data_IF_876781534761
#
_entry.id   IF_876781534761
#
_cell.length_a   1.000
_cell.length_b   1.000
_cell.length_c   1.000
_cell.angle_alpha   90.00
_cell.angle_beta   90.00
_cell.angle_gamma   90.00
#
_symmetry.space_group_name_H-M   'P 1'
#
loop_
_entity.id
_entity.type
_entity.pdbx_description
1 polymer ?
#
# COMPACT_ATOMS: atom_id res chain seq x y z
N UNK A 1 -13.20 2.28 17.73
CA UNK A 1 -15.18 2.43 17.80
C UNK A 1 -15.44 1.67 18.25
N UNK A 2 -15.61 0.07 18.39
CA UNK A 2 -15.97 -0.68 18.36
C UNK A 2 -15.89 -0.86 20.43
N UNK A 3 -14.67 -0.94 20.84
CA UNK A 3 -14.29 -0.85 21.89
C UNK A 3 -14.70 0.19 22.88
N UNK A 4 -14.65 1.29 22.25
CA UNK A 4 -15.31 2.33 23.10
C UNK A 4 -16.68 2.56 23.01
N UNK A 5 -17.58 2.11 22.32
CA UNK A 5 -18.87 1.57 22.39
C UNK A 5 -19.50 0.45 23.62
N UNK A 6 -18.52 -0.67 23.75
CA UNK A 6 -17.91 -1.76 24.73
C UNK A 6 -17.66 -0.96 26.47
N UNK A 7 -17.23 0.06 26.33
CA UNK A 7 -17.44 0.99 27.85
C UNK A 7 -15.88 0.41 27.92
N UNK A 8 -14.83 0.36 27.06
CA UNK A 8 -13.72 0.69 27.28
C UNK A 8 -13.30 1.98 27.11
N UNK A 9 -12.85 2.80 27.92
CA UNK A 9 -12.64 4.51 27.81
C UNK A 9 -10.40 4.45 28.39
N UNK A 10 -10.15 3.28 28.75
CA UNK A 10 -8.80 3.82 29.04
C UNK A 10 -7.94 2.86 28.14
N UNK A 11 -7.33 3.32 27.68
CA UNK A 11 -6.40 2.17 26.61
C UNK A 11 -4.23 2.57 27.39
N UNK A 12 -3.97 1.63 27.62
CA UNK A 12 -2.75 1.34 28.04
C UNK A 12 -2.21 0.84 26.53
N UNK A 13 -0.72 1.56 26.18
CA UNK A 13 -0.09 1.09 24.88
C UNK A 13 1.33 0.69 25.15
N UNK A 14 2.04 -0.56 24.75
CA UNK A 14 3.56 -0.30 25.19
C UNK A 14 3.70 -1.19 23.63
N UNK A 15 5.17 -1.03 23.36
CA UNK A 15 5.52 -1.18 22.28
C UNK A 15 6.99 -2.50 22.90
N UNK A 16 7.25 -3.83 22.98
CA UNK A 16 8.07 -4.44 22.90
C UNK A 16 9.55 -3.57 22.07
N UNK A 17 10.76 -3.99 22.92
CA UNK A 17 12.25 -3.37 22.28
C UNK A 17 12.86 -2.75 23.66
N UNK A 18 13.89 -2.29 23.39
CA UNK A 18 14.77 -2.51 24.35
C UNK A 18 14.19 -1.44 26.12
N UNK A 19 13.39 -0.75 26.24
CA UNK A 19 12.76 0.00 26.98
C UNK A 19 11.33 -0.40 27.37
N UNK A 20 10.77 -1.72 27.47
CA UNK A 20 9.62 -2.05 27.69
C UNK A 20 10.10 -3.27 28.88
N UNK A 21 9.57 -2.42 30.30
CA UNK A 21 9.55 -3.21 31.89
C UNK A 21 8.04 -3.75 31.59
N UNK A 22 8.13 -5.22 31.28
CA UNK A 22 7.00 -6.41 31.76
C UNK A 22 6.30 -6.23 33.03
N UNK A 23 7.28 -5.42 34.08
CA UNK A 23 6.69 -5.67 35.42
C UNK A 23 6.09 -4.78 35.36
N UNK A 24 6.41 -3.31 35.31
CA UNK A 24 5.59 -2.23 34.82
C UNK A 24 4.18 -2.16 34.09
N UNK A 25 4.35 -3.34 33.28
CA UNK A 25 3.40 -4.02 32.46
C UNK A 25 2.29 -4.55 33.27
N UNK A 26 3.02 -5.59 33.66
CA UNK A 26 1.60 -6.36 35.05
C UNK A 26 1.58 -5.78 36.25
N UNK A 27 2.19 -4.71 36.61
CA UNK A 27 1.67 -4.27 37.86
C UNK A 27 0.53 -3.15 37.26
N UNK A 28 0.48 -2.13 35.83
CA UNK A 28 -0.32 -1.73 35.06
C UNK A 28 -1.69 -1.99 35.65
N UNK A 29 -1.49 -3.84 35.40
CA UNK A 29 -2.94 -4.93 35.27
C UNK A 29 -3.81 -4.87 36.36
N UNK A 30 -2.92 -5.04 37.57
CA UNK A 30 -3.34 -5.66 38.59
C UNK A 30 -3.82 -4.17 39.72
N UNK A 31 -3.33 -2.78 39.01
CA UNK A 31 -4.05 -1.56 39.52
C UNK A 31 -5.42 -1.37 39.08
N UNK A 32 -6.33 -0.97 40.27
CA UNK A 32 -7.69 -1.09 40.05
C UNK A 32 -7.93 0.23 39.15
N UNK A 33 -8.54 0.25 37.89
CA UNK A 33 -8.73 1.38 37.60
C UNK A 33 -10.22 2.27 38.12
N UNK A 34 -9.61 3.79 38.53
CA UNK A 34 -10.61 4.08 39.55
C UNK A 34 -12.08 4.91 38.82
N UNK A 35 -11.89 4.82 37.47
CA UNK A 35 -12.82 5.74 36.74
C UNK A 35 -13.52 4.74 35.61
N UNK A 36 -12.82 3.86 35.01
CA UNK A 36 -13.00 2.74 33.76
C UNK A 36 -13.30 1.53 34.52
N UNK A 37 -15.12 1.00 33.76
CA UNK A 37 -15.57 0.38 33.60
C UNK A 37 -14.60 -1.52 33.20
N UNK A 38 -14.04 -0.67 32.29
CA UNK A 38 -12.98 -1.66 31.23
C UNK A 38 -12.20 -1.11 30.45
N UNK A 39 -10.52 -1.85 30.39
CA UNK A 39 -9.58 -1.33 29.97
C UNK A 39 -8.86 -2.04 29.01
N UNK A 40 -8.25 -1.41 27.45
CA UNK A 40 -7.41 -2.34 26.43
C UNK A 40 -6.63 -2.28 26.89
N UNK A 41 -5.39 -3.40 26.95
CA UNK A 41 -3.91 -3.65 26.85
C UNK A 41 -3.11 -3.74 25.48
N UNK A 42 -3.10 -2.36 24.84
CA UNK A 42 -2.65 -2.97 23.49
C UNK A 42 -0.75 -3.46 23.78
N UNK A 43 -0.42 -4.10 23.34
CA UNK A 43 1.10 -4.85 23.32
C UNK A 43 1.92 -4.79 21.95
N UNK A 44 2.58 -4.39 21.33
CA UNK A 44 3.42 -4.33 20.34
C UNK A 44 4.67 -5.10 20.39
N UNK A 45 4.70 -6.19 19.31
CA UNK A 45 5.84 -6.76 19.47
C UNK A 45 6.71 -7.08 18.12
N UNK A 46 7.73 -6.07 17.54
CA UNK A 46 7.87 -5.71 16.32
C UNK A 46 8.80 -6.92 16.07
N UNK A 47 9.32 -7.27 16.42
CA UNK A 47 10.15 -8.80 16.52
C UNK A 47 9.37 -9.92 16.11
N UNK A 48 8.30 -10.18 16.78
CA UNK A 48 7.03 -11.22 16.73
C UNK A 48 7.45 -12.25 18.05
N UNK A 49 8.66 -11.50 18.78
CA UNK A 49 8.81 -12.35 20.02
C UNK A 49 9.08 -11.50 21.25
N UNK A 50 8.42 -11.60 22.76
CA UNK A 50 8.24 -11.04 23.78
C UNK A 50 9.45 -11.25 24.40
N UNK A 51 10.32 -11.96 23.97
CA UNK A 51 11.55 -12.59 24.84
C UNK A 51 10.91 -13.47 25.74
N UNK A 52 12.14 -14.02 26.97
CA UNK A 52 11.41 -14.67 28.05
C UNK A 52 10.94 -14.61 28.99
N UNK A 53 11.02 -12.65 29.54
CA UNK A 53 10.52 -12.02 30.27
C UNK A 53 9.11 -11.72 30.17
N UNK A 54 8.77 -11.20 28.85
CA UNK A 54 7.32 -11.13 28.61
C UNK A 54 6.59 -12.41 28.04
N UNK A 55 6.64 -13.67 27.27
CA UNK A 55 6.55 -14.79 28.03
C UNK A 55 5.64 -15.47 29.02
N UNK A 56 6.41 -14.96 30.17
CA UNK A 56 6.10 -15.67 31.22
C UNK A 56 5.33 -14.36 31.63
N UNK A 57 5.32 -13.05 31.75
CA UNK A 57 4.40 -11.95 32.11
C UNK A 57 3.18 -12.51 31.21
N UNK A 58 3.13 -12.52 29.98
CA UNK A 58 2.04 -13.06 29.25
C UNK A 58 0.66 -14.02 29.84
N UNK A 59 2.26 -14.85 30.13
CA UNK A 59 1.45 -16.41 30.29
C UNK A 59 0.34 -16.07 32.04
N UNK A 60 1.42 -15.71 33.11
CA UNK A 60 0.67 -15.10 34.01
C UNK A 60 -0.05 -14.12 34.29
N UNK A 61 -0.26 -13.32 33.26
CA UNK A 61 -1.70 -12.22 32.91
C UNK A 61 -2.97 -13.49 32.55
N UNK A 62 -2.67 -14.14 31.65
CA UNK A 62 -3.75 -15.46 31.32
C UNK A 62 -4.50 -16.61 32.30
N UNK A 63 -3.44 -16.46 33.23
CA UNK A 63 -3.67 -17.33 34.51
C UNK A 63 -4.35 -16.49 35.64
N UNK A 64 -4.88 -15.29 35.15
CA UNK A 64 -4.85 -14.35 36.16
C UNK A 64 -6.20 -13.67 35.72
N UNK A 65 -7.54 -13.83 36.49
CA UNK A 65 -8.74 -13.48 35.80
C UNK A 65 -8.76 -12.22 35.62
N UNK A 66 -9.04 -11.83 34.75
CA UNK A 66 -8.74 -9.97 34.30
C UNK A 66 -10.41 -9.67 33.19
N UNK A 67 -11.21 -10.02 33.82
CA UNK A 67 -12.67 -9.94 33.10
C UNK A 67 -12.99 -8.26 32.14
N UNK A 68 -12.26 -7.56 33.19
CA UNK A 68 -12.07 -5.96 32.82
C UNK A 68 -11.20 -5.43 32.07
N UNK A 69 -10.32 -6.77 31.33
CA UNK A 69 -9.25 -6.33 30.85
C UNK A 69 -9.06 -6.93 29.22
N UNK A 70 -9.16 -6.11 28.20
CA UNK A 70 -9.06 -6.84 26.83
C UNK A 70 -7.46 -6.22 26.25
N UNK A 71 -6.62 -7.76 26.38
CA UNK A 71 -5.35 -7.67 25.87
C UNK A 71 -5.16 -7.87 23.76
N UNK A 72 -4.85 -6.80 23.54
CA UNK A 72 -4.83 -6.71 22.20
C UNK A 72 -2.84 -6.70 21.93
N UNK A 73 -2.66 -8.22 21.31
CA UNK A 73 -1.62 -8.04 20.98
C UNK A 73 -1.04 -8.22 19.15
N UNK A 74 -0.03 -7.23 19.41
CA UNK A 74 -0.17 -7.15 17.64
C UNK A 74 1.55 -7.30 17.02
N UNK A 75 1.81 -8.17 16.83
CA UNK A 75 3.37 -9.00 16.39
C UNK A 75 3.47 -8.92 14.82
N UNK A 76 4.66 -8.74 14.97
CA UNK A 76 5.28 -8.94 13.55
C UNK A 76 5.22 -10.38 13.05
N UNK A 77 5.86 -10.69 12.47
CA UNK A 77 6.13 -12.02 11.59
C UNK A 77 6.47 -12.89 13.05
N UNK A 78 5.77 -13.47 13.43
CA UNK A 78 5.88 -15.13 14.50
C UNK A 78 5.90 -16.25 14.04
N UNK A 79 7.06 -16.61 13.66
CA UNK A 79 7.76 -17.92 13.06
C UNK A 79 7.31 -19.02 14.30
N UNK A 80 7.56 -20.75 13.52
CA UNK A 80 6.87 -21.69 13.25
C UNK A 80 7.40 -22.01 15.32
N UNK A 81 8.48 -21.98 15.49
CA UNK A 81 8.78 -22.02 16.71
C UNK A 81 7.86 -21.32 17.40
N UNK A 82 8.13 -19.54 17.73
CA UNK A 82 7.27 -19.14 18.57
C UNK A 82 5.96 -19.33 18.55
N UNK A 83 4.71 -20.22 17.43
CA UNK A 83 3.59 -20.23 17.70
C UNK A 83 3.53 -21.73 18.11
N UNK A 84 4.67 -22.34 18.41
CA UNK A 84 4.57 -23.92 18.97
C UNK A 84 4.95 -23.05 20.90
N UNK A 85 5.46 -21.75 21.08
CA UNK A 85 5.67 -21.66 22.28
C UNK A 85 4.27 -21.51 23.45
N UNK A 86 4.88 -22.11 24.59
CA UNK A 86 3.37 -21.79 25.42
C UNK A 86 2.69 -20.57 25.33
N UNK A 87 3.49 -19.66 25.78
CA UNK A 87 2.87 -18.13 25.55
C UNK A 87 1.87 -18.32 24.93
N UNK A 88 2.29 -18.35 23.08
CA UNK A 88 1.52 -18.27 22.10
C UNK A 88 0.16 -19.30 22.37
N UNK A 89 0.48 -20.49 22.47
CA UNK A 89 -0.47 -21.65 22.23
C UNK A 89 -1.72 -21.18 23.75
N UNK A 90 -1.05 -20.22 24.68
CA UNK A 90 -1.48 -19.83 26.04
C UNK A 90 -2.66 -18.82 24.94
N UNK A 91 -2.30 -17.56 24.20
CA UNK A 91 -2.98 -16.82 23.82
C UNK A 91 -4.01 -17.37 22.96
N UNK A 92 -3.64 -18.65 21.80
CA UNK A 92 -4.79 -19.31 20.95
C UNK A 92 -5.67 -19.89 21.74
N UNK A 93 -5.82 -20.28 23.21
CA UNK A 93 -6.74 -20.91 24.04
C UNK A 93 -7.61 -20.21 24.28
N UNK A 94 -6.89 -18.87 24.89
CA UNK A 94 -7.67 -17.77 25.61
C UNK A 94 -7.71 -16.61 24.36
N UNK A 95 -8.29 -16.98 23.66
CA UNK A 95 -8.38 -15.69 22.75
C UNK A 95 -8.38 -16.18 21.07
N UNK A 96 -8.61 -15.16 20.02
CA UNK A 96 -8.68 -15.06 18.79
C UNK A 96 -7.52 -14.73 18.23
N UNK A 97 -6.38 -15.56 17.72
CA UNK A 97 -5.51 -15.20 16.98
C UNK A 97 -5.31 -15.02 15.13
N UNK A 98 -5.28 -13.98 14.68
CA UNK A 98 -5.37 -13.14 13.56
C UNK A 98 -4.31 -13.22 12.93
N UNK A 99 -4.37 -13.88 11.35
CA UNK A 99 -3.16 -13.75 11.02
C UNK A 99 -3.35 -12.70 9.85
N UNK A 100 -2.42 -11.87 9.80
CA UNK A 100 -2.51 -10.54 8.61
C UNK A 100 -2.08 -11.10 7.44
N UNK A 101 -1.80 -11.59 6.95
CA UNK A 101 -0.22 -11.96 5.32
C UNK A 101 -1.20 -11.04 4.67
N UNK A 102 0.36 -9.82 4.09
CA UNK A 102 0.01 -9.68 2.92
C UNK A 102 -0.53 -10.08 1.95
N UNK A 103 -1.75 -9.21 1.12
CA UNK A 103 -2.80 -9.87 -0.17
C UNK A 103 -1.40 -10.22 -1.39
N UNK A 104 -1.51 -11.30 -1.99
CA UNK A 104 -1.10 -11.73 -3.30
C UNK A 104 -1.50 -10.40 -4.52
N UNK A 105 -1.19 -10.39 -5.70
CA UNK A 105 -2.07 -9.81 -6.74
C UNK A 105 -3.46 -10.55 -7.20
N UNK A 106 -3.19 -12.04 -7.23
CA UNK A 106 -4.47 -13.23 -7.30
C UNK A 106 -5.48 -12.87 -6.00
N UNK A 107 -5.16 -12.57 -4.89
CA UNK A 107 -6.20 -12.57 -3.83
C UNK A 107 -7.05 -10.90 -4.05
N UNK A 108 -5.83 -10.00 -4.40
CA UNK A 108 -6.14 -8.73 -4.46
C UNK A 108 -7.88 -8.11 -5.19
N UNK A 109 -8.44 -8.91 -6.33
CA UNK A 109 -9.82 -8.39 -6.64
C UNK A 109 -10.69 -9.16 -5.69
N UNK A 110 -10.65 -9.89 -4.99
CA UNK A 110 -11.38 -10.88 -4.13
C UNK A 110 -11.98 -9.77 -3.10
N UNK A 111 -10.60 -9.14 -2.63
CA UNK A 111 -10.84 -8.20 -1.22
C UNK A 111 -11.36 -6.98 -1.81
N UNK A 112 -11.28 -6.00 -2.90
CA UNK A 112 -11.66 -5.14 -3.24
C UNK A 112 -13.15 -5.56 -3.79
N UNK A 113 -13.62 -6.55 -4.28
CA UNK A 113 -14.79 -6.61 -4.22
C UNK A 113 -15.48 -7.02 -3.11
N UNK A 114 -14.92 -7.77 -2.18
CA UNK A 114 -15.77 -7.63 -0.31
C UNK A 114 -16.24 -6.52 0.14
N UNK A 115 -14.82 -5.43 0.09
CA UNK A 115 -15.19 -3.97 0.48
C UNK A 115 -15.87 -3.33 -0.05
N UNK A 116 -15.90 -2.77 -1.54
CA UNK A 116 -17.40 -2.64 -2.39
C UNK A 116 -18.97 -2.90 -1.99
N UNK A 117 -18.72 -4.61 -1.55
CA UNK A 117 -19.94 -4.82 -1.41
C UNK A 117 -20.34 -4.51 0.22
N UNK A 118 -19.35 -4.86 0.87
CA UNK A 118 -19.74 -4.09 2.41
C UNK A 118 -19.96 -2.95 2.77
N UNK A 119 -19.63 -1.90 1.50
CA UNK A 119 -20.02 -0.66 1.59
C UNK A 119 -21.47 -0.14 0.75
N UNK A 120 -22.03 -1.19 0.59
CA UNK A 120 -23.14 -1.23 -0.16
C UNK A 120 -23.30 -1.24 -1.51
N UNK A 121 -22.24 -1.10 -2.28
CA UNK A 121 -22.00 -0.97 -3.84
C UNK A 121 -22.10 -1.92 -4.66
N UNK A 122 -22.89 -2.52 -5.98
CA UNK A 122 -22.65 -2.97 -6.88
C UNK A 122 -21.63 -3.35 -8.13
N UNK A 123 -20.18 -3.89 -7.74
CA UNK A 123 -19.34 -3.58 -8.76
C UNK A 123 -19.13 -4.84 -9.96
N UNK A 124 -19.01 -4.15 -10.81
CA UNK A 124 -18.67 -4.82 -11.99
C UNK A 124 -17.84 -5.88 -11.88
N UNK A 125 -17.36 -7.09 -12.61
CA UNK A 125 -15.85 -7.58 -12.44
C UNK A 125 -14.96 -6.74 -13.27
N UNK A 126 -15.04 -6.10 -14.38
CA UNK A 126 -14.15 -5.17 -14.50
C UNK A 126 -13.72 -4.12 -13.72
N UNK A 127 -14.42 -3.34 -13.38
CA UNK A 127 -14.38 -2.13 -12.29
C UNK A 127 -13.42 -2.86 -10.98
N UNK A 128 -13.68 -4.04 -10.82
CA UNK A 128 -12.71 -4.68 -9.77
C UNK A 128 -11.82 -4.86 -10.43
N UNK A 129 -11.77 -5.48 -11.21
CA UNK A 129 -10.21 -5.58 -12.07
C UNK A 129 -9.19 -4.45 -12.23
N UNK A 130 -10.52 -2.96 -12.73
CA UNK A 130 -9.47 -1.85 -13.23
C UNK A 130 -9.30 -1.40 -11.93
N UNK A 131 -9.48 -1.60 -10.47
CA UNK A 131 -9.20 -0.80 -9.16
C UNK A 131 -7.90 -1.47 -8.57
N UNK A 132 -8.19 -3.47 -9.03
CA UNK A 132 -6.90 -4.10 -8.55
C UNK A 132 -5.74 -3.75 -9.21
N UNK A 133 -5.72 -3.58 -10.59
CA UNK A 133 -4.66 -2.99 -11.43
C UNK A 133 -4.28 -1.84 -11.09
N UNK A 134 -5.04 -0.57 -10.47
CA UNK A 134 -4.28 0.73 -9.95
C UNK A 134 -4.33 0.31 -8.68
N UNK A 135 -4.45 -0.43 -7.62
CA UNK A 135 -4.05 -0.66 -6.38
C UNK A 135 -2.53 -1.67 -5.92
N UNK A 136 -2.22 -1.83 -7.11
CA UNK A 136 -1.16 -3.29 -6.85
C UNK A 136 -0.47 -2.56 -6.06
N UNK A 137 0.27 -3.01 -5.52
CA UNK A 137 1.01 -2.95 -4.50
C UNK A 137 1.05 -1.71 -2.99
N UNK A 138 -0.14 -1.31 -3.18
CA UNK A 138 -0.15 -0.52 -2.29
C UNK A 138 -2.02 -0.19 -1.83
N UNK A 139 -2.29 -1.83 -0.93
CA UNK A 139 -3.71 -1.79 -0.37
C UNK A 139 -4.04 -0.62 0.62
N UNK A 140 -3.06 -0.18 1.27
CA UNK A 140 -4.07 1.23 1.66
C UNK A 140 -4.27 2.36 1.03
N UNK A 141 -3.70 2.90 0.09
CA UNK A 141 -4.27 3.56 -0.78
C UNK A 141 -5.38 3.13 -1.35
N UNK A 142 -5.88 1.84 -1.59
CA UNK A 142 -6.76 0.51 -2.40
C UNK A 142 -7.70 1.35 -0.83
N UNK A 143 -7.56 0.64 0.06
CA UNK A 143 -8.87 0.67 1.39
C UNK A 143 -9.07 1.89 1.40
N UNK A 144 -8.72 3.05 1.32
CA UNK A 144 -8.88 4.58 0.99
C UNK A 144 -9.67 5.03 -0.15
N UNK A 145 -9.25 4.81 -1.16
CA UNK A 145 -10.05 5.27 -2.34
C UNK A 145 -11.59 4.15 -2.50
N UNK A 146 -11.63 3.20 -2.13
CA UNK A 146 -12.50 2.44 -2.10
C UNK A 146 -13.59 2.84 -1.32
N UNK A 147 -13.14 3.33 0.02
CA UNK A 147 -13.69 4.04 1.42
C UNK A 147 -14.77 5.62 0.97
N UNK A 148 -13.80 6.14 0.16
CA UNK A 148 -14.80 7.25 -0.69
C UNK A 148 -15.71 7.16 -1.42
N UNK A 149 -15.56 5.59 -2.68
CA UNK A 149 -16.78 5.18 -3.84
C UNK A 149 -18.49 5.84 -3.24
N UNK A 150 -18.46 5.56 -2.27
CA UNK A 150 -19.98 5.14 -1.72
C UNK A 150 -20.72 6.81 -1.97
N UNK A 151 -19.51 7.62 -1.38
CA UNK A 151 -19.65 9.09 -1.18
C UNK A 151 -19.47 9.17 -2.78
N UNK A 152 -19.21 9.13 -3.59
CA UNK A 152 -19.41 9.88 -4.91
C UNK A 152 -20.27 9.04 -5.64
N UNK A 153 -20.58 7.93 -5.63
CA UNK A 153 -21.59 7.49 -6.50
C UNK A 153 -23.14 7.51 -5.78
N UNK A 154 -23.15 7.31 -4.52
CA UNK A 154 -24.15 6.84 -3.64
C UNK A 154 -24.56 5.49 -3.37
N UNK A 155 -24.46 5.71 -1.72
CA UNK A 155 -24.94 3.88 -1.72
C UNK A 155 -25.89 3.38 -2.47
N UNK A 156 -25.73 1.86 -2.51
CA UNK A 156 -26.54 1.13 -3.16
C UNK A 156 -26.24 1.20 -4.87
N UNK A 157 -25.61 2.02 -5.03
CA UNK A 157 -25.22 1.76 -6.87
C UNK A 157 -24.75 1.29 -7.32
N UNK A 158 -24.39 0.47 -8.72
CA UNK A 158 -24.10 0.13 -9.58
C UNK A 158 -22.26 0.54 -9.76
N UNK A 159 -21.31 0.37 -9.94
CA UNK A 159 -20.01 0.34 -10.29
C UNK A 159 -19.35 -0.64 -11.21
N UNK A 160 -19.78 0.24 -12.66
CA UNK A 160 -19.17 -0.65 -13.68
C UNK A 160 -17.45 0.16 -14.41
N UNK A 161 -17.07 -0.06 -15.24
CA UNK A 161 -15.66 0.46 -15.78
C UNK A 161 -16.00 1.52 -16.12
N UNK A 162 -17.08 2.30 -16.59
CA UNK A 162 -17.37 3.61 -17.34
C UNK A 162 -17.62 4.58 -16.33
N UNK A 163 -18.32 4.06 -15.06
CA UNK A 163 -18.69 4.88 -14.32
C UNK A 163 -17.28 5.67 -13.40
N UNK A 164 -16.62 4.11 -13.19
CA UNK A 164 -15.12 4.03 -12.70
C UNK A 164 -14.22 5.39 -13.24
N UNK A 165 -14.41 4.62 -14.48
CA UNK A 165 -13.22 5.99 -15.62
C UNK A 165 -13.99 7.33 -15.28
N UNK A 166 -14.88 7.72 -15.37
CA UNK A 166 -15.68 8.89 -15.17
C UNK A 166 -15.05 9.13 -14.07
N UNK A 167 -15.20 8.85 -12.64
CA UNK A 167 -14.77 9.08 -11.68
C UNK A 167 -13.04 8.97 -11.38
N UNK A 168 -12.74 8.41 -12.07
CA UNK A 168 -11.03 8.89 -11.89
C UNK A 168 -10.94 9.96 -12.73
N UNK A 169 -11.11 10.33 -13.78
CA UNK A 169 -11.00 10.93 -14.65
C UNK A 169 -11.38 12.61 -13.60
N UNK A 170 -12.77 12.42 -13.17
CA UNK A 170 -13.11 13.54 -12.65
C UNK A 170 -11.92 14.34 -11.17
N UNK A 171 -11.65 12.91 -10.18
CA UNK A 171 -10.48 13.21 -9.61
C UNK A 171 -9.22 13.53 -10.01
N UNK A 172 -8.96 12.96 -11.00
CA UNK A 172 -7.48 13.19 -12.16
C UNK A 172 -6.86 14.55 -12.39
N UNK A 173 -7.26 15.39 -12.06
CA UNK A 173 -7.00 16.83 -11.72
C UNK A 173 -5.22 17.32 -11.34
N UNK A 174 -5.28 16.36 -10.39
CA UNK A 174 -3.93 15.57 -9.93
C UNK A 174 -3.63 14.85 -8.95
N UNK A 175 -3.67 13.74 -9.48
CA UNK A 175 -3.51 12.20 -8.77
C UNK A 175 -2.21 11.53 -9.46
N UNK A 176 -1.66 10.56 -8.73
CA UNK A 176 -0.23 9.93 -8.95
C UNK A 176 -0.42 9.64 -10.22
N UNK A 177 -1.80 8.67 -10.39
CA UNK A 177 -2.38 8.44 -11.87
C UNK A 177 -2.06 9.49 -12.99
N UNK A 178 -2.59 10.26 -12.57
CA UNK A 178 -3.16 11.08 -13.77
C UNK A 178 -1.58 11.76 -14.66
N UNK A 179 -0.72 11.95 -13.33
CA UNK A 179 1.08 11.94 -13.88
C UNK A 179 1.47 10.95 -13.90
N UNK A 180 0.76 9.69 -13.84
CA UNK A 180 1.47 8.74 -14.75
C UNK A 180 1.35 8.57 -16.14
N UNK A 181 -0.26 8.86 -16.30
CA UNK A 181 -1.03 8.92 -17.72
C UNK A 181 -0.21 10.34 -18.44
N UNK A 182 -0.11 11.40 -18.18
CA UNK A 182 0.53 12.55 -18.89
C UNK A 182 2.35 12.14 -18.95
N UNK A 183 3.03 11.55 -18.14
CA UNK A 183 4.16 10.94 -18.62
C UNK A 183 4.11 9.79 -19.85
N UNK A 184 3.18 8.98 -19.87
CA UNK A 184 3.11 8.19 -20.84
C UNK A 184 2.53 8.45 -22.35
N UNK A 185 1.47 9.46 -21.93
CA UNK A 185 1.29 10.29 -23.15
C UNK A 185 2.19 11.35 -23.82
N UNK A 186 3.62 11.27 -23.19
CA UNK A 186 4.60 11.84 -23.96
C UNK A 186 4.01 13.89 -23.49
N UNK A 187 3.04 14.34 -22.48
CA UNK A 187 2.52 15.29 -22.25
C UNK A 187 3.68 15.96 -21.17
N UNK A 188 4.76 16.43 -21.22
CA UNK A 188 5.77 16.77 -20.33
C UNK A 188 5.35 18.29 -19.67
N UNK A 189 4.44 19.07 -20.10
CA UNK A 189 3.69 20.08 -19.44
C UNK A 189 2.82 20.01 -18.70
N UNK A 190 1.95 19.07 -19.47
CA UNK A 190 0.87 18.42 -18.44
C UNK A 190 1.84 17.37 -16.93
N UNK A 191 2.28 17.04 -17.41
CA UNK A 191 3.17 15.77 -16.28
C UNK A 191 3.90 17.10 -15.40
N UNK A 192 4.39 17.78 -15.17
CA UNK A 192 5.25 19.00 -14.43
C UNK A 192 3.97 19.75 -13.96
N UNK A 193 2.77 19.73 -14.69
CA UNK A 193 1.74 20.58 -13.53
C UNK A 193 0.99 19.58 -12.90
N UNK A 194 1.20 18.38 -13.04
CA UNK A 194 0.21 17.38 -12.29
C UNK A 194 1.48 17.24 -10.97
N UNK A 195 2.90 16.96 -11.37
CA UNK A 195 4.18 16.53 -10.65
C UNK A 195 3.92 17.42 -9.25
N UNK A 196 3.94 19.41 -9.72
CA UNK A 196 4.17 20.19 -9.28
C UNK A 196 2.74 20.18 -8.16
N UNK A 197 1.39 20.10 -8.88
CA UNK A 197 0.09 19.40 -7.78
C UNK A 197 0.42 19.23 -6.54
N UNK A 198 0.55 17.85 -6.96
CA UNK A 198 0.87 16.96 -6.15
C UNK A 198 2.06 16.82 -5.12
N UNK A 199 2.79 17.75 -5.18
CA UNK A 199 3.68 18.22 -3.81
C UNK A 199 3.36 19.19 -3.40
N UNK A 200 2.70 19.92 -4.09
CA UNK A 200 1.74 21.25 -2.92
C UNK A 200 0.39 20.61 -2.05
N UNK A 201 0.15 19.68 -2.72
CA UNK A 201 -1.00 18.72 -2.18
C UNK A 201 -0.62 18.21 -0.86
N UNK A 202 0.61 17.67 -0.53
CA UNK A 202 1.24 17.07 0.66
C UNK A 202 1.34 15.78 0.17
N UNK A 203 1.29 15.41 -1.39
CA UNK A 203 1.46 13.59 -1.49
C UNK A 203 2.73 13.64 -1.29
N UNK A 204 2.79 12.17 -0.94
CA UNK A 204 4.41 11.57 -0.51
C UNK A 204 5.13 11.32 -1.43
N UNK A 205 5.92 11.35 -1.29
CA UNK A 205 6.74 10.97 -3.07
C UNK A 205 7.13 9.70 -3.00
N UNK A 206 6.78 8.95 -2.12
CA UNK A 206 6.80 7.60 -2.45
C UNK A 206 5.15 6.84 -3.00
N UNK A 207 4.25 7.56 -3.09
CA UNK A 207 2.92 7.01 -3.88
C UNK A 207 3.65 7.58 -5.23
N UNK A 208 3.99 8.37 -5.57
CA UNK A 208 5.04 9.11 -7.15
C UNK A 208 5.51 8.23 -7.40
N UNK A 209 6.63 7.30 -6.35
CA UNK A 209 7.63 6.90 -7.36
C UNK A 209 7.27 5.18 -7.37
N UNK A 210 5.88 5.10 -6.88
CA UNK A 210 5.15 3.78 -6.71
C UNK A 210 4.28 3.56 -7.82
N UNK A 211 3.90 4.75 -8.78
CA UNK A 211 2.51 5.35 -9.76
C UNK A 211 3.62 4.93 -10.84
N UNK A 212 4.79 5.75 -10.94
CA UNK A 212 5.35 5.52 -12.03
C UNK A 212 5.92 3.78 -11.97
N UNK A 213 6.92 3.59 -11.15
CA UNK A 213 7.22 2.47 -11.31
C UNK A 213 6.32 1.02 -11.40
N UNK A 214 5.25 1.29 -11.40
CA UNK A 214 4.36 0.40 -11.76
C UNK A 214 3.91 -0.13 -13.34
N UNK A 215 3.92 0.95 -14.14
CA UNK A 215 3.51 1.39 -15.14
C UNK A 215 4.97 1.20 -16.08
N UNK A 216 6.13 1.68 -15.59
CA UNK A 216 6.95 1.72 -16.12
C UNK A 216 7.52 -0.01 -16.24
N UNK A 217 7.22 -0.52 -15.32
CA UNK A 217 7.78 -1.99 -15.44
C UNK A 217 7.02 -3.01 -16.45
N UNK A 218 5.32 -2.66 -15.95
CA UNK A 218 4.46 -2.95 -17.25
C UNK A 218 5.14 -2.74 -18.92
N UNK A 219 5.47 -1.39 -18.88
CA UNK A 219 6.22 -0.81 -20.15
C UNK A 219 6.79 -1.90 -20.45
N UNK A 220 8.19 -1.93 -19.98
CA UNK A 220 9.51 -2.77 -20.13
C UNK A 220 9.02 -4.27 -20.29
N UNK A 221 8.54 -4.79 -19.14
CA UNK A 221 7.48 -6.10 -20.02
C UNK A 221 7.64 -6.57 -21.13
N UNK A 222 6.08 -5.49 -21.37
CA UNK A 222 5.45 -5.28 -23.10
C UNK A 222 6.57 -5.35 -23.94
N UNK A 223 7.58 -4.08 -24.10
CA UNK A 223 8.72 -3.87 -24.76
C UNK A 223 9.34 -5.18 -25.03
N UNK A 224 9.57 -5.58 -23.87
CA UNK A 224 10.59 -7.12 -24.31
C UNK A 224 10.09 -7.88 -25.25
N UNK A 225 8.33 -8.42 -24.97
CA UNK A 225 7.57 -9.18 -25.56
C UNK A 225 7.66 -9.21 -26.56
N UNK A 226 7.62 -7.53 -27.09
CA UNK A 226 7.23 -6.74 -28.70
C UNK A 226 8.61 -7.62 -29.55
N UNK A 227 9.56 -6.82 -28.68
CA UNK A 227 10.96 -6.83 -29.24
C UNK A 227 11.11 -9.04 -29.63
N UNK A 228 10.75 -9.64 -28.75
CA UNK A 228 10.92 -10.77 -29.51
C UNK A 228 9.89 -11.57 -30.12
N UNK A 229 8.97 -10.34 -30.81
CA UNK A 229 8.18 -10.92 -32.23
C UNK A 229 6.95 -11.34 -31.52
N UNK A 230 6.65 -11.27 -30.34
CA UNK A 230 5.15 -11.63 -30.20
C UNK A 230 4.31 -10.44 -30.41
N UNK A 231 3.42 -10.75 -31.24
CA UNK A 231 2.09 -10.07 -31.76
C UNK A 231 1.48 -8.98 -30.66
N UNK A 232 1.15 -7.57 -31.66
CA UNK A 232 0.91 -6.67 -30.19
C UNK A 232 -0.94 -6.43 -29.39
N UNK A 233 -1.66 -7.04 -30.68
CA UNK A 233 -2.91 -7.84 -29.52
C UNK A 233 -2.37 -8.47 -28.30
N UNK A 234 -1.58 -9.88 -28.41
CA UNK A 234 -1.73 -11.13 -27.72
C UNK A 234 -0.71 -10.25 -25.98
N UNK A 235 -0.02 -9.32 -26.31
CA UNK A 235 1.14 -8.55 -25.43
C UNK A 235 -0.11 -7.79 -24.91
N UNK A 236 -1.16 -7.43 -25.24
CA UNK A 236 -1.93 -6.01 -24.79
C UNK A 236 -2.94 -6.63 -23.69
N UNK A 237 -3.38 -7.91 -24.53
CA UNK A 237 -4.54 -8.71 -23.75
C UNK A 237 -3.76 -9.58 -22.49
N UNK A 238 -2.35 -9.93 -22.86
CA UNK A 238 -1.45 -10.59 -21.68
C UNK A 238 -1.24 -9.70 -20.31
N UNK A 239 -1.04 -8.08 -20.75
CA UNK A 239 -0.62 -7.39 -20.21
C UNK A 239 -1.98 -6.23 -19.37
N UNK A 240 -3.14 -7.02 -20.02
CA UNK A 240 -4.52 -6.56 -19.58
C UNK A 240 -4.39 -5.14 -19.31
N UNK A 241 -4.08 -4.68 -21.07
CA UNK A 241 -4.24 -3.24 -21.49
C UNK A 241 -5.61 -2.87 -21.97
N UNK A 242 -5.99 -2.29 -20.88
CA UNK A 242 -7.47 -1.51 -20.87
C UNK A 242 -8.18 -1.04 -22.17
N UNK A 243 -8.92 -0.97 -23.15
CA UNK A 243 -8.93 0.09 -24.54
C UNK A 243 -9.16 1.40 -24.42
N UNK A 244 -9.09 1.82 -23.49
CA UNK A 244 -8.89 3.25 -23.09
C UNK A 244 -7.68 3.57 -23.04
N UNK A 245 -6.48 2.81 -22.89
CA UNK A 245 -5.06 2.70 -22.34
C UNK A 245 -3.97 2.50 -23.61
N UNK A 246 -4.83 1.68 -24.46
CA UNK A 246 -4.08 1.33 -25.67
C UNK A 246 -3.58 2.10 -26.55
N UNK A 247 -3.85 3.73 -27.03
CA UNK A 247 -3.43 4.68 -27.82
C UNK A 247 -2.27 5.16 -26.96
N UNK A 248 -2.61 5.41 -25.71
CA UNK A 248 -1.85 6.02 -24.42
C UNK A 248 0.08 4.94 -24.27
N UNK A 249 -0.35 3.44 -24.52
CA UNK A 249 0.63 2.66 -24.09
C UNK A 249 1.26 2.47 -25.51
N UNK A 250 0.70 2.44 -26.51
CA UNK A 250 0.76 2.26 -27.61
C UNK A 250 2.28 3.26 -28.21
N UNK A 251 1.61 4.90 -27.85
CA UNK A 251 2.68 5.92 -27.81
C UNK A 251 4.12 5.94 -27.15
N UNK A 252 3.91 5.08 -25.87
CA UNK A 252 5.00 5.21 -25.08
C UNK A 252 5.70 4.25 -25.38
N UNK A 253 5.11 2.96 -26.39
CA UNK A 253 5.97 1.72 -26.59
C UNK A 253 6.79 1.81 -27.81
N UNK A 254 6.15 2.65 -28.87
CA UNK A 254 6.96 2.76 -29.67
C UNK A 254 8.01 3.64 -28.99
N UNK A 255 7.98 5.50 -28.51
CA UNK A 255 9.28 6.22 -28.03
C UNK A 255 10.39 5.82 -27.52
N UNK A 256 10.06 3.99 -26.92
CA UNK A 256 11.71 4.11 -26.08
C UNK A 256 11.43 2.21 -26.92
N UNK A 257 13.17 1.55 -27.02
CA UNK A 257 13.48 0.36 -26.93
C UNK A 257 13.08 -0.23 -25.58
N UNK A 258 13.08 -1.42 -25.83
CA UNK A 258 13.05 -2.35 -24.08
C UNK A 258 14.32 -1.97 -23.52
N UNK A 259 15.40 -1.76 -24.17
CA UNK A 259 16.57 -1.27 -23.36
C UNK A 259 16.48 0.52 -22.52
N UNK A 260 15.57 1.05 -23.42
CA UNK A 260 15.30 2.30 -22.96
C UNK A 260 14.51 1.93 -21.55
N UNK A 261 13.21 1.91 -21.54
CA UNK A 261 12.57 0.73 -20.93
C UNK A 261 13.43 0.62 -18.91
N UNK A 262 13.84 -0.21 -19.34
CA UNK A 262 14.78 -1.17 -18.76
C UNK A 262 16.08 -0.04 -17.97
N UNK A 263 16.54 1.08 -18.58
CA UNK A 263 17.05 2.09 -17.84
C UNK A 263 16.26 3.16 -17.04
N UNK A 264 15.25 3.21 -18.04
CA UNK A 264 14.15 4.18 -17.16
C UNK A 264 13.81 3.68 -16.14
N UNK A 265 13.54 2.60 -15.94
CA UNK A 265 13.45 1.89 -14.88
C UNK A 265 14.87 1.33 -13.93
N UNK A 266 15.45 2.02 -14.08
CA UNK A 266 16.72 1.42 -13.04
C UNK A 266 17.22 3.37 -12.14
N UNK A 267 16.88 3.74 -13.50
CA UNK A 267 16.48 5.47 -12.74
C UNK A 267 15.68 5.59 -11.75
N UNK A 268 14.41 5.04 -11.75
CA UNK A 268 13.38 5.32 -11.08
C UNK A 268 13.55 4.36 -9.94
N UNK A 269 14.33 3.28 -9.64
CA UNK A 269 15.16 2.24 -8.68
C UNK A 269 16.18 2.99 -7.71
N UNK A 270 17.04 4.21 -8.95
CA UNK A 270 18.02 5.10 -7.77
C UNK A 270 16.85 6.43 -7.29
N UNK A 271 16.55 6.60 -7.78
CA UNK A 271 14.95 7.30 -6.95
C UNK A 271 14.35 6.73 -5.60
N UNK A 272 14.05 5.82 -5.65
CA UNK A 272 13.60 5.11 -4.30
C UNK A 272 14.27 4.36 -3.20
N UNK A 273 15.67 4.02 -3.85
CA UNK A 273 16.66 3.67 -2.81
C UNK A 273 16.89 5.02 -2.12
N UNK A 274 16.48 6.63 -2.70
CA UNK A 274 17.24 7.61 -2.20
C UNK A 274 16.05 8.47 -1.04
N UNK A 275 14.96 8.32 -1.86
CA UNK A 275 13.92 8.24 -0.27
C UNK A 275 14.03 7.51 0.78
N UNK A 276 14.44 5.91 0.63
CA UNK A 276 14.27 5.37 1.76
C UNK A 276 15.79 5.47 2.64
N UNK A 277 16.56 6.97 2.23
CA UNK A 277 17.32 6.73 2.93
C UNK A 277 18.96 6.13 2.47
N UNK A 278 18.90 5.55 1.22
CA UNK A 278 19.88 4.00 1.38
C UNK A 278 21.07 5.09 -0.15
N UNK A 279 21.04 6.22 -0.23
CA UNK A 279 21.36 7.41 -1.23
C UNK A 279 21.00 8.67 -1.11
N UNK A 280 22.35 9.67 -1.84
CA UNK A 280 21.56 11.12 -1.50
C UNK A 280 21.51 11.34 -3.31
N UNK A 281 20.54 12.33 -3.53
CA UNK A 281 20.23 12.57 -4.74
C UNK A 281 20.23 14.49 -4.63
N UNK A 282 20.92 14.90 -5.68
CA UNK A 282 21.27 16.47 -5.85
C UNK A 282 19.63 16.94 -5.90
N UNK A 283 19.44 18.30 -5.12
CA UNK A 283 17.81 18.99 -5.32
C UNK A 283 17.18 18.14 -4.68
N UNK A 284 17.04 17.10 -3.81
CA UNK A 284 15.96 16.25 -3.08
C UNK A 284 15.14 15.72 -3.90
N UNK A 285 14.53 14.58 -3.53
CA UNK A 285 13.59 13.69 -4.21
C UNK A 285 12.44 14.28 -5.37
N UNK A 286 11.78 15.03 -5.00
CA UNK A 286 10.98 15.78 -5.78
C UNK A 286 11.72 16.26 -7.54
N UNK A 287 12.78 16.35 -7.05
CA UNK A 287 13.42 17.25 -8.30
C UNK A 287 14.02 15.98 -9.40
N UNK A 288 14.32 14.79 -8.58
CA UNK A 288 14.79 13.75 -9.20
C UNK A 288 13.89 13.21 -9.95
N UNK A 289 12.14 12.84 -9.34
CA UNK A 289 11.02 12.56 -9.40
C UNK A 289 10.80 13.29 -10.59
N UNK A 290 10.86 14.75 -10.70
CA UNK A 290 10.64 15.78 -12.03
C UNK A 290 11.31 14.77 -13.32
N UNK A 291 13.08 14.67 -13.04
CA UNK A 291 13.54 14.55 -14.01
C UNK A 291 13.39 13.09 -14.67
N UNK A 292 12.63 12.10 -13.58
CA UNK A 292 12.44 10.59 -14.43
C UNK A 292 11.04 10.93 -15.33
N UNK A 293 10.01 11.25 -14.42
CA UNK A 293 8.81 12.05 -15.33
C UNK A 293 9.03 12.42 -16.29
N UNK A 294 9.89 13.36 -16.49
CA UNK A 294 10.32 13.95 -18.28
C UNK A 294 11.13 13.10 -18.88
N UNK A 295 11.80 12.15 -18.27
CA UNK A 295 12.42 11.33 -18.98
C UNK A 295 11.84 10.26 -20.05
N UNK A 296 10.46 10.04 -18.96
CA UNK A 296 9.27 9.31 -19.33
C UNK A 296 8.45 10.10 -20.77
N UNK A 297 8.48 10.92 -20.69
CA UNK A 297 7.88 11.79 -21.61
C UNK A 297 8.75 12.15 -23.27
N UNK A 298 9.78 11.47 -22.94
CA UNK A 298 10.87 11.41 -24.33
C UNK A 298 11.85 12.62 -23.89
N UNK A 299 12.00 13.50 -23.18
CA UNK A 299 12.86 14.70 -22.83
C UNK A 299 13.82 14.31 -22.15
N UNK A 300 14.84 14.51 -23.24
CA UNK A 300 16.74 14.26 -22.61
C UNK A 300 16.79 15.02 -21.07
N UNK A 301 16.26 14.52 -20.26
CA UNK A 301 17.02 15.35 -18.98
C UNK A 301 18.58 15.00 -18.70
N UNK A 302 19.08 16.06 -18.37
CA UNK A 302 20.75 16.32 -18.16
C UNK A 302 21.25 15.51 -16.94
N UNK A 303 21.05 14.26 -17.67
CA UNK A 303 22.60 13.20 -16.83
C UNK A 303 23.83 12.84 -17.78
N UNK A 304 24.16 13.94 -18.69
CA UNK A 304 25.35 13.43 -19.23
C UNK A 304 26.61 13.57 -18.15
N UNK A 305 26.75 12.51 -17.69
CA UNK A 305 28.23 11.93 -17.25
C UNK A 305 27.91 11.02 -16.30
N UNK A 306 27.34 9.58 -17.10
CA UNK A 306 27.84 8.34 -17.00
C UNK A 306 27.66 7.34 -17.66
N UNK A 307 27.48 6.91 -18.13
CA UNK A 307 27.52 5.79 -19.17
C UNK A 307 28.35 4.31 -18.82
N UNK A 308 28.14 3.33 -17.84
CA UNK A 308 28.73 2.26 -17.88
C UNK A 308 29.27 2.22 -16.33
#
# INVERSE_FOLDING_TARGET
>A
QAARNAGIDEVLRYTAGVDLDWQQVMAGTLAQSLFSSRRLLEIRLPSGKPGEAGARALTEFLATDNPDIILVLIAGRVDKSSQSAKWFKALEAAGVAIEARPLTAEQLPGWIDQRLRAQGLRPSAGAVQRLAHFSEGNLLAAAQEISKLPLLVGAGSSLDEDRLEQLIADQARFTVFALADAALAGNAARTLRVLHGLRREGVEAVLVVWALAREMRSLAAMADELASGRARADVYRRHRVWRSRTACVGAALARFSAADWSRLLARLARADRALKGRSQVVGGIWVELERVALAVCGITTVDQRNPL
#
